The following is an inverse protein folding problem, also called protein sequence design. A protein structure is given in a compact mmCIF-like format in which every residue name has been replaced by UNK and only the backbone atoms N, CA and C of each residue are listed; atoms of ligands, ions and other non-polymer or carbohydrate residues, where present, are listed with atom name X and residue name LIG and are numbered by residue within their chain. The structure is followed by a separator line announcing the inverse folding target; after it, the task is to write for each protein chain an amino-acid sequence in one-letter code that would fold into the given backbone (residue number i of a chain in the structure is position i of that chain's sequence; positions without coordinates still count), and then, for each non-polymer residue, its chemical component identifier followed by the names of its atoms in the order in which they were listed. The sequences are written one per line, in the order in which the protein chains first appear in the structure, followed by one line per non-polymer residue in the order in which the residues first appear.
data_IF_564493881011
#
_entry.id   IF_564493881011
#
_cell.length_a   1.000
_cell.length_b   1.000
_cell.length_c   1.000
_cell.angle_alpha   90.00
_cell.angle_beta   90.00
_cell.angle_gamma   90.00
#
_symmetry.space_group_name_H-M   'P 1'
#
loop_
_entity.id
_entity.type
_entity.pdbx_description
1 polymer ?
#
# COMPACT_ATOMS: atom_id res chain seq x y z
N UNK A 1 21.65 1.94 28.74
CA UNK A 1 21.30 3.23 28.08
C UNK A 1 20.26 3.04 26.86
N UNK A 2 19.00 3.43 26.73
CA UNK A 2 18.28 3.61 25.69
C UNK A 2 19.18 3.86 24.52
N UNK A 3 19.20 3.40 23.11
CA UNK A 3 20.05 3.61 22.15
C UNK A 3 19.23 5.01 21.62
N UNK A 4 20.64 5.85 21.16
CA UNK A 4 20.12 7.02 20.61
C UNK A 4 18.94 7.19 19.71
N UNK A 5 18.13 8.34 19.69
CA UNK A 5 16.87 7.97 18.91
C UNK A 5 17.63 8.18 16.95
N UNK A 6 16.72 6.77 16.34
CA UNK A 6 17.30 7.02 15.41
C UNK A 6 17.28 8.25 14.24
N UNK A 7 18.30 8.58 13.45
CA UNK A 7 17.91 9.44 11.84
C UNK A 7 17.02 8.75 10.73
N UNK A 8 15.86 9.09 10.69
CA UNK A 8 15.12 8.75 9.85
C UNK A 8 14.88 9.17 8.21
N UNK A 9 15.09 8.53 6.96
CA UNK A 9 14.90 9.33 6.24
C UNK A 9 13.56 8.54 5.30
N UNK A 10 12.62 9.14 4.60
CA UNK A 10 11.38 8.99 3.80
C UNK A 10 11.81 9.17 2.54
N UNK A 11 11.89 8.39 1.77
CA UNK A 11 11.66 8.36 0.11
C UNK A 11 10.76 7.77 -0.50
N UNK A 12 10.04 9.32 -0.64
CA UNK A 12 8.65 8.87 -1.72
C UNK A 12 7.40 9.24 -0.57
N UNK A 13 7.81 10.76 -1.43
CA UNK A 13 6.67 11.74 -0.50
C UNK A 13 4.91 11.77 -1.39
N UNK A 14 4.73 10.83 -2.00
CA UNK A 14 2.84 10.60 -1.83
C UNK A 14 2.23 10.38 -0.94
N UNK A 15 0.91 10.39 -1.15
CA UNK A 15 0.07 9.89 0.23
C UNK A 15 0.25 9.17 0.89
N UNK A 16 0.49 8.05 1.42
CA UNK A 16 1.48 7.41 2.19
C UNK A 16 2.75 7.62 3.02
N UNK A 17 3.81 8.36 2.05
CA UNK A 17 5.01 8.71 2.20
C UNK A 17 4.75 10.48 3.02
N UNK A 18 3.86 11.08 3.01
CA UNK A 18 3.41 12.01 3.20
C UNK A 18 2.80 11.81 5.21
N UNK A 19 1.98 11.28 4.68
CA UNK A 19 0.88 10.36 5.95
C UNK A 19 2.09 10.29 6.85
N UNK A 20 3.11 9.33 6.25
CA UNK A 20 4.05 9.19 7.51
C UNK A 20 5.03 9.65 8.05
N UNK A 21 5.28 11.15 7.09
CA UNK A 21 6.63 11.77 8.01
C UNK A 21 5.52 12.79 8.91
N UNK A 22 4.18 13.10 8.61
CA UNK A 22 3.64 13.63 9.96
C UNK A 22 4.09 13.24 10.83
N UNK A 23 3.62 11.71 10.50
CA UNK A 23 3.66 11.11 12.17
C UNK A 23 4.84 10.95 13.00
N UNK A 24 5.65 10.43 12.09
CA UNK A 24 7.55 10.70 12.57
C UNK A 24 8.31 12.15 13.12
N UNK A 25 7.50 13.29 12.00
CA UNK A 25 8.06 14.38 12.48
C UNK A 25 7.37 15.12 14.17
N UNK A 26 6.52 13.97 14.86
CA UNK A 26 5.87 14.05 15.88
C UNK A 26 6.73 13.97 17.22
N UNK A 27 7.58 12.94 16.22
CA UNK A 27 8.07 12.14 17.46
C UNK A 27 8.46 12.49 18.96
N UNK A 28 8.21 12.18 20.07
CA UNK A 28 8.13 13.03 21.19
C UNK A 28 9.67 12.19 21.33
N UNK A 29 10.42 11.96 21.23
CA UNK A 29 12.33 10.57 21.57
C UNK A 29 12.84 11.84 20.23
N UNK A 30 12.31 12.84 19.85
CA UNK A 30 13.30 13.51 19.02
C UNK A 30 14.09 12.82 17.77
N UNK A 31 13.71 11.61 17.74
CA UNK A 31 14.42 11.18 16.26
C UNK A 31 14.25 12.33 15.43
N UNK A 32 15.96 11.99 14.28
CA UNK A 32 15.39 13.58 13.16
C UNK A 32 15.36 12.41 12.03
N UNK A 33 14.11 13.38 11.64
CA UNK A 33 13.55 12.83 10.38
C UNK A 33 13.85 13.95 8.57
N UNK A 34 14.16 13.06 7.87
CA UNK A 34 14.29 13.68 7.11
C UNK A 34 13.77 13.25 5.54
N UNK A 35 13.06 14.15 4.69
CA UNK A 35 12.48 13.92 3.59
C UNK A 35 13.17 13.68 2.53
N UNK A 36 13.26 12.88 1.57
CA UNK A 36 13.59 12.75 0.14
C UNK A 36 12.32 13.16 -0.80
N UNK A 37 12.63 14.05 -1.62
CA UNK A 37 11.20 14.63 -2.05
C UNK A 37 11.72 15.41 -3.80
N UNK A 38 10.91 15.09 -4.44
CA UNK A 38 10.88 16.38 -5.72
C UNK A 38 10.39 17.48 -5.48
N UNK A 39 10.82 18.30 -6.49
CA UNK A 39 10.27 20.01 -6.68
C UNK A 39 8.93 20.17 -6.35
N UNK A 40 7.92 19.10 -7.19
CA UNK A 40 6.51 19.55 -6.70
C UNK A 40 6.37 18.93 -5.35
N UNK A 41 7.02 18.13 -4.45
CA UNK A 41 6.58 18.35 -3.08
C UNK A 41 6.90 19.33 -2.16
N UNK A 42 8.44 20.07 -2.37
CA UNK A 42 8.83 21.31 -1.80
C UNK A 42 7.76 22.64 -1.99
N UNK A 43 7.33 22.79 -3.63
CA UNK A 43 6.08 23.78 -4.07
C UNK A 43 5.02 23.76 -3.29
N UNK A 44 4.84 22.43 -3.50
CA UNK A 44 2.75 22.08 -2.83
C UNK A 44 3.59 22.72 -0.85
N UNK A 45 4.64 22.31 -0.49
CA UNK A 45 4.52 22.20 0.55
C UNK A 45 5.35 23.22 1.79
N UNK A 46 6.29 23.94 0.82
CA UNK A 46 7.70 24.63 1.03
C UNK A 46 7.00 25.68 1.93
N UNK A 47 6.30 26.10 1.50
CA UNK A 47 5.68 27.64 2.32
C UNK A 47 4.27 27.32 3.20
N UNK A 48 3.28 26.76 3.61
CA UNK A 48 2.35 26.14 4.06
C UNK A 48 2.11 24.92 4.98
N UNK A 49 3.57 23.88 4.49
CA UNK A 49 3.57 22.67 5.49
C UNK A 49 2.20 21.23 4.65
N UNK A 50 2.00 20.69 6.07
CA UNK A 50 0.39 19.68 5.67
C UNK A 50 0.20 19.22 6.77
N UNK A 51 -1.34 18.73 6.43
CA UNK A 51 -1.65 18.15 7.57
C UNK A 51 -1.86 16.49 7.58
N UNK A 52 -2.23 15.60 8.45
CA UNK A 52 -2.59 14.52 8.70
C UNK A 52 -3.51 14.09 9.12
N UNK A 53 -4.92 13.68 8.95
CA UNK A 53 -6.04 13.38 10.38
C UNK A 53 -6.05 11.97 10.41
N UNK A 54 -6.01 11.34 11.53
CA UNK A 54 -5.79 10.31 11.58
C UNK A 54 -7.40 9.36 11.53
N UNK A 55 -7.67 8.32 11.40
CA UNK A 55 -9.22 8.10 11.90
C UNK A 55 -10.42 8.07 12.80
N UNK A 56 -9.69 8.72 13.70
CA UNK A 56 -10.36 9.12 14.80
C UNK A 56 -10.78 10.50 15.01
N UNK A 57 -10.20 11.36 13.86
CA UNK A 57 -10.29 12.99 13.80
C UNK A 57 -9.23 14.07 14.36
N UNK A 58 -8.49 13.31 14.81
CA UNK A 58 -7.31 13.90 15.76
C UNK A 58 -6.46 14.73 13.98
N UNK A 59 -5.86 15.56 14.24
CA UNK A 59 -4.73 16.56 13.48
C UNK A 59 -2.91 16.57 14.12
N UNK A 60 -2.51 16.42 12.87
CA UNK A 60 -1.30 16.62 13.18
C UNK A 60 -0.72 17.36 12.06
N UNK A 61 -0.54 18.36 12.36
CA UNK A 61 -0.05 19.95 11.64
C UNK A 61 1.62 19.83 11.40
N UNK A 62 2.15 19.55 10.52
CA UNK A 62 3.66 20.09 9.98
C UNK A 62 3.75 21.73 9.33
N UNK A 63 4.83 22.22 9.97
CA UNK A 63 4.69 23.05 9.98
C UNK A 63 5.88 23.28 8.71
N UNK A 64 6.42 24.71 8.17
CA UNK A 64 7.18 24.19 6.82
C UNK A 64 9.04 24.08 7.67
N UNK A 65 9.13 24.97 8.52
CA UNK A 65 10.20 25.15 9.09
C UNK A 65 10.58 23.44 9.80
N UNK A 66 9.97 22.84 9.97
CA UNK A 66 9.93 21.11 10.15
C UNK A 66 10.26 20.39 9.02
N UNK A 67 10.35 21.00 8.29
CA UNK A 67 10.71 19.90 6.18
C UNK A 67 12.03 20.16 6.58
N UNK A 68 12.90 19.10 6.78
CA UNK A 68 14.55 18.76 6.40
C UNK A 68 14.14 17.72 5.01
N UNK A 69 14.08 19.03 3.92
CA UNK A 69 14.14 18.42 3.08
C UNK A 69 15.10 17.84 1.79
N UNK A 70 15.82 16.99 0.97
CA UNK A 70 16.42 16.87 0.01
C UNK A 70 16.14 16.35 -1.05
N UNK A 71 16.90 16.94 -2.10
CA UNK A 71 16.46 16.80 -3.11
C UNK A 71 16.86 15.18 -3.78
N UNK A 72 17.68 14.90 -3.26
CA UNK A 72 18.21 13.17 -3.68
C UNK A 72 18.40 12.45 -2.28
N UNK A 73 18.57 10.84 -3.03
CA UNK A 73 19.61 10.44 -1.80
C UNK A 73 20.83 10.33 -1.78
N UNK A 74 21.73 10.77 -2.41
CA UNK A 74 22.73 11.39 -2.32
C UNK A 74 23.05 12.28 -1.88
N UNK A 75 22.17 13.82 -2.06
CA UNK A 75 22.58 14.78 -1.39
C UNK A 75 21.88 14.83 0.17
N UNK A 76 21.42 13.94 0.78
CA UNK A 76 21.04 13.62 2.09
C UNK A 76 22.15 12.81 2.20
N UNK A 77 22.64 12.11 1.97
CA UNK A 77 24.18 11.49 2.37
C UNK A 77 25.09 12.10 2.81
N UNK A 78 25.08 13.61 1.77
CA UNK A 78 25.80 14.01 2.13
C UNK A 78 26.24 15.04 3.07
N UNK A 79 24.93 15.43 3.43
CA UNK A 79 24.80 16.30 4.57
C UNK A 79 24.33 15.97 6.14
N UNK A 80 23.91 14.14 6.30
CA UNK A 80 23.51 13.36 7.51
C UNK A 80 23.90 11.90 7.30
N UNK A 81 24.24 11.18 8.53
CA UNK A 81 24.05 9.87 8.46
C UNK A 81 22.24 9.31 8.58
N UNK A 82 22.62 8.24 8.02
CA UNK A 82 21.25 8.12 8.12
C UNK A 82 21.05 6.48 8.50
N UNK A 83 20.49 6.18 9.71
CA UNK A 83 20.04 4.66 10.01
C UNK A 83 19.10 4.16 9.37
N UNK A 84 17.93 4.20 9.03
CA UNK A 84 16.75 4.16 8.45
C UNK A 84 16.17 5.23 7.20
N UNK A 85 16.29 4.09 6.06
CA UNK A 85 15.63 4.99 4.55
C UNK A 85 14.24 3.59 4.46
N UNK A 86 13.29 4.44 5.08
CA UNK A 86 12.00 4.15 4.41
C UNK A 86 11.23 4.82 3.23
N UNK A 87 11.35 3.45 2.49
CA UNK A 87 10.41 3.67 1.16
C UNK A 87 9.21 3.29 0.69
N UNK A 88 8.48 4.70 0.59
CA UNK A 88 7.01 4.78 0.33
C UNK A 88 6.68 4.62 -1.46
N UNK A 89 7.53 4.41 -1.88
CA UNK A 89 7.17 4.63 -3.58
C UNK A 89 6.14 3.43 -4.22
N UNK A 90 5.42 3.73 -5.17
CA UNK A 90 4.88 2.77 -6.07
C UNK A 90 5.60 1.24 -6.46
N UNK A 91 4.89 0.37 -6.67
CA UNK A 91 5.90 -1.07 -6.81
C UNK A 91 6.56 -0.71 -8.28
N UNK A 92 5.58 0.33 -9.47
CA UNK A 92 6.41 0.62 -10.49
C UNK A 92 8.12 1.02 -10.66
N UNK A 93 7.78 1.87 -9.36
CA UNK A 93 9.09 2.55 -9.32
C UNK A 93 10.32 1.73 -8.39
N UNK A 94 9.84 1.15 -7.99
CA UNK A 94 10.92 0.19 -6.55
C UNK A 94 12.60 -0.12 -7.35
N UNK A 95 12.39 -0.85 -8.16
CA UNK A 95 13.73 -1.26 -8.72
C UNK A 95 14.60 0.08 -8.92
N UNK A 96 13.95 1.12 -9.58
CA UNK A 96 14.67 2.20 -9.78
C UNK A 96 15.23 3.20 -9.08
N UNK A 97 14.22 3.10 -8.10
CA UNK A 97 14.87 3.36 -6.49
C UNK A 97 15.86 3.04 -5.63
N UNK A 98 15.72 1.67 -5.88
CA UNK A 98 16.74 0.60 -5.26
C UNK A 98 17.95 0.92 -6.13
N UNK A 99 18.36 1.12 -7.14
CA UNK A 99 19.38 1.06 -7.57
C UNK A 99 19.94 2.67 -7.95
N UNK A 100 19.22 3.92 -7.29
CA UNK A 100 19.47 4.96 -6.85
C UNK A 100 20.27 4.99 -5.65
N UNK A 101 19.87 3.98 -4.65
CA UNK A 101 19.98 3.74 -3.35
C UNK A 101 21.19 3.23 -3.35
N UNK A 102 21.44 2.18 -3.60
CA UNK A 102 22.89 1.58 -4.29
C UNK A 102 23.66 2.33 -4.75
N UNK A 103 23.88 3.44 -6.17
CA UNK A 103 24.28 4.31 -6.40
C UNK A 103 25.06 5.62 -5.25
N UNK A 104 23.96 5.63 -4.49
CA UNK A 104 24.14 6.62 -3.19
C UNK A 104 25.24 6.49 -2.63
N UNK A 105 25.25 4.75 -2.38
CA UNK A 105 26.16 4.26 -1.49
C UNK A 105 25.71 4.18 -0.09
N UNK A 106 24.53 4.30 0.26
CA UNK A 106 23.88 3.84 1.40
C UNK A 106 24.10 2.76 2.44
N UNK A 107 24.53 2.47 3.60
CA UNK A 107 24.60 1.34 3.89
C UNK A 107 23.77 1.27 5.30
N UNK A 108 23.01 2.10 5.60
CA UNK A 108 21.98 2.02 6.85
C UNK A 108 20.65 0.90 6.28
N UNK A 109 19.85 0.90 6.97
CA UNK A 109 18.26 -0.38 6.79
C UNK A 109 17.58 0.28 6.05
N UNK A 110 16.75 0.03 5.00
CA UNK A 110 15.87 0.15 3.79
C UNK A 110 14.94 -0.68 4.31
N UNK A 111 13.62 0.32 4.90
CA UNK A 111 12.39 -0.20 4.69
C UNK A 111 11.59 -0.23 3.75
N UNK A 112 10.82 -1.58 2.94
CA UNK A 112 10.30 -0.99 1.77
C UNK A 112 8.52 -1.11 2.33
N UNK A 113 8.05 -0.38 2.25
CA UNK A 113 5.97 0.05 2.48
C UNK A 113 6.04 0.25 1.18
N UNK A 114 5.90 -0.47 0.26
CA UNK A 114 4.73 -0.57 -0.88
C UNK A 114 3.73 -1.98 -1.12
N UNK A 115 2.98 -1.64 -2.16
CA UNK A 115 1.68 -2.49 -2.01
C UNK A 115 2.40 -4.07 -2.80
N UNK A 116 1.16 -4.80 -3.09
CA UNK A 116 1.15 -6.09 -3.53
C UNK A 116 2.61 -7.01 -2.38
N UNK A 117 3.17 -8.23 -3.64
CA UNK A 117 3.73 -9.25 -2.55
C UNK A 117 5.52 -8.80 -3.02
N UNK A 118 6.44 -8.96 -2.57
CA UNK A 118 7.61 -9.43 -2.73
C UNK A 118 8.65 -7.93 -3.41
N UNK A 119 8.10 -7.13 -2.40
CA UNK A 119 8.92 -5.55 -2.82
C UNK A 119 9.91 -5.78 -2.01
N UNK A 120 10.16 -6.01 -0.84
CA UNK A 120 11.61 -6.05 0.44
C UNK A 120 12.18 -7.37 -1.23
N UNK A 121 12.30 -8.71 -1.30
CA UNK A 121 12.78 -9.37 -2.31
C UNK A 121 13.36 -8.76 -3.72
N UNK A 122 12.64 -8.01 -4.14
CA UNK A 122 12.96 -7.42 -5.31
C UNK A 122 13.80 -6.31 -5.02
N UNK A 123 13.92 -5.76 -3.70
CA UNK A 123 14.70 -4.80 -2.89
C UNK A 123 16.05 -5.43 -2.58
N UNK A 124 15.99 -6.59 -1.86
CA UNK A 124 17.08 -7.09 -1.68
C UNK A 124 17.97 -8.17 -3.06
N UNK A 125 17.41 -8.15 -4.14
CA UNK A 125 18.03 -8.16 -5.25
C UNK A 125 18.95 -7.36 -5.63
N UNK A 126 18.59 -5.99 -5.81
CA UNK A 126 19.11 -4.87 -5.91
C UNK A 126 20.52 -3.84 -5.04
N UNK A 127 19.93 -4.22 -3.96
CA UNK A 127 20.42 -3.98 -2.42
C UNK A 127 21.79 -5.00 -1.59
N UNK A 128 22.52 -5.37 -2.64
CA UNK A 128 23.43 -6.42 -2.11
C UNK A 128 24.15 -5.31 -0.73
N UNK A 129 23.75 -6.47 0.36
CA UNK A 129 25.02 -5.99 1.41
C UNK A 129 24.44 -4.85 1.88
N UNK A 130 23.09 -4.37 1.65
CA UNK A 130 22.44 -3.70 2.91
C UNK A 130 21.10 -4.25 3.11
N UNK A 131 21.14 -4.02 4.44
CA UNK A 131 19.53 -4.68 5.27
C UNK A 131 18.19 -4.25 4.43
N UNK A 132 17.48 -4.68 4.06
CA UNK A 132 16.50 -4.72 3.59
C UNK A 132 14.95 -5.63 5.08
N UNK A 133 14.50 -4.23 5.60
CA UNK A 133 13.04 -4.88 5.77
C UNK A 133 11.73 -4.59 5.32
N UNK A 134 11.24 -5.61 5.24
CA UNK A 134 9.65 -5.43 4.26
C UNK A 134 8.69 -5.25 5.41
N UNK A 135 7.52 -4.16 4.89
CA UNK A 135 6.74 -3.93 5.32
C UNK A 135 5.56 -3.92 4.82
N UNK A 136 4.20 -4.02 5.61
CA UNK A 136 2.74 -3.72 4.73
C UNK A 136 1.93 -2.49 5.46
N UNK A 137 1.84 -1.43 4.48
CA UNK A 137 1.11 -0.40 5.16
C UNK A 137 -0.47 -1.03 5.05
N UNK A 138 -1.42 -0.66 5.89
CA UNK A 138 -2.75 -1.25 6.25
C UNK A 138 -3.66 -0.90 5.91
N UNK A 139 -3.98 0.76 5.43
CA UNK A 139 -4.96 1.22 5.22
C UNK A 139 -4.79 2.33 3.79
N UNK A 140 -6.04 3.15 3.16
CA UNK A 140 -6.13 4.17 2.89
C UNK A 140 -5.68 4.93 3.53
N UNK A 141 -4.73 5.99 2.22
CA UNK A 141 -4.72 7.42 2.73
C UNK A 141 -5.06 8.32 1.69
N UNK A 142 -5.85 9.36 1.50
CA UNK A 142 -6.59 10.19 0.83
C UNK A 142 -6.45 11.96 0.93
N UNK A 143 -5.88 12.25 0.03
CA UNK A 143 -5.73 13.88 -0.28
C UNK A 143 -7.17 14.56 -0.27
N UNK A 144 -8.03 15.16 0.99
CA UNK A 144 -9.08 15.62 0.91
C UNK A 144 -8.93 17.11 -0.01
N UNK A 145 -7.93 17.63 0.34
CA UNK A 145 -7.46 19.23 -0.09
C UNK A 145 -6.15 19.10 -0.05
N UNK A 146 -5.19 20.03 -1.20
CA UNK A 146 -3.86 20.21 -1.32
C UNK A 146 -3.26 20.28 -0.02
N UNK A 147 -2.51 19.01 0.60
CA UNK A 147 -1.56 18.67 1.67
C UNK A 147 -2.30 18.47 3.46
N UNK A 148 -3.62 18.28 2.54
CA UNK A 148 -4.27 17.94 3.65
C UNK A 148 -4.31 15.74 3.58
N UNK A 149 -3.60 15.09 4.40
CA UNK A 149 -3.51 13.90 4.07
C UNK A 149 -4.49 13.04 5.28
N UNK A 150 -5.52 12.24 4.61
CA UNK A 150 -6.48 11.62 5.64
C UNK A 150 -6.51 9.85 6.16
N UNK A 151 -6.84 9.86 6.61
CA UNK A 151 -6.74 7.93 7.04
C UNK A 151 -7.99 7.71 6.73
N UNK A 152 -8.05 7.04 5.74
CA UNK A 152 -9.84 6.65 4.92
C UNK A 152 -9.86 5.07 5.90
N UNK A 153 -8.94 4.07 6.35
CA UNK A 153 -9.87 3.24 6.88
C UNK A 153 -8.72 2.84 8.25
N UNK A 154 -8.92 1.86 8.49
CA UNK A 154 -8.16 1.29 10.03
C UNK A 154 -7.38 -0.23 9.78
N UNK A 155 -6.17 0.03 10.73
CA UNK A 155 -5.59 -1.33 10.53
C UNK A 155 -4.01 -1.17 11.30
N UNK A 156 -3.36 -1.19 11.33
CA UNK A 156 -2.17 -1.65 12.07
C UNK A 156 -0.71 -1.78 10.93
N UNK A 157 0.02 -0.94 11.12
CA UNK A 157 1.47 -1.45 9.99
C UNK A 157 2.18 -2.37 10.32
N UNK A 158 2.53 -3.19 9.51
CA UNK A 158 3.58 -4.98 9.72
C UNK A 158 4.78 -4.07 9.26
N UNK A 159 5.70 -4.52 10.16
CA UNK A 159 7.41 -5.10 9.55
C UNK A 159 8.21 -6.44 9.68
N UNK A 160 8.91 -6.36 9.07
CA UNK A 160 9.44 -8.06 9.22
C UNK A 160 10.46 -7.84 10.73
N UNK A 161 9.82 -8.96 11.65
CA UNK A 161 10.45 -9.32 12.78
C UNK A 161 12.13 -9.53 12.46
N UNK A 162 12.72 -8.43 12.99
CA UNK A 162 14.25 -8.50 13.05
C UNK A 162 15.14 -7.54 14.44
N UNK A 163 15.91 -7.01 14.65
CA UNK A 163 16.32 -6.28 15.87
C UNK A 163 16.18 -4.17 15.25
N UNK A 164 16.14 -4.21 13.40
CA UNK A 164 15.52 -3.20 13.02
C UNK A 164 14.15 -2.96 13.08
N UNK A 165 13.99 -4.12 12.33
CA UNK A 165 11.90 -3.90 12.22
C UNK A 165 11.47 -3.78 13.50
N UNK A 166 11.84 -4.49 14.51
CA UNK A 166 11.23 -3.50 16.26
C UNK A 166 11.59 -2.60 16.39
N UNK A 167 12.82 -1.98 16.43
CA UNK A 167 13.05 -1.05 16.72
C UNK A 167 12.51 0.21 15.81
N UNK A 168 11.81 0.31 14.74
CA UNK A 168 11.62 1.02 14.09
C UNK A 168 9.80 0.78 13.84
N UNK A 169 9.18 -0.06 14.03
CA UNK A 169 8.27 -0.46 14.72
C UNK A 169 7.41 -0.09 16.41
N UNK A 170 8.51 0.10 16.96
CA UNK A 170 8.24 0.88 18.12
C UNK A 170 8.44 2.60 18.19
N UNK A 171 9.13 2.81 17.37
CA UNK A 171 9.54 4.63 16.35
C UNK A 171 7.63 4.79 15.93
N UNK A 172 7.12 3.96 15.36
CA UNK A 172 6.13 3.46 14.43
C UNK A 172 5.00 4.27 15.40
N UNK A 173 5.10 2.89 16.26
CA UNK A 173 3.71 2.95 17.29
C UNK A 173 3.89 3.74 18.33
N UNK A 174 5.56 4.64 19.06
CA UNK A 174 5.13 5.60 19.75
C UNK A 174 4.80 7.24 19.02
N UNK A 175 4.94 7.12 17.53
CA UNK A 175 4.41 8.55 16.50
C UNK A 175 2.86 8.38 16.13
N UNK A 176 1.98 7.23 16.81
CA UNK A 176 0.53 7.33 17.01
C UNK A 176 0.44 6.41 15.88
N UNK A 177 1.42 5.51 15.01
CA UNK A 177 1.16 4.60 13.92
C UNK A 177 0.99 2.94 14.85
N UNK A 178 0.28 2.83 15.19
CA UNK A 178 0.13 1.41 15.63
C UNK A 178 1.09 0.01 14.41
N UNK A 179 2.09 -0.49 15.31
CA UNK A 179 2.85 -1.20 14.33
C UNK A 179 3.17 -2.43 14.85
N UNK A 180 2.73 -3.42 13.82
CA UNK A 180 3.10 -5.10 14.85
C UNK A 180 4.55 -5.36 13.87
N UNK A 181 5.22 -6.48 14.58
CA UNK A 181 5.90 -7.26 13.47
C UNK A 181 5.63 -8.56 13.59
N UNK A 182 5.92 -9.19 12.31
CA UNK A 182 5.84 -10.50 11.76
C UNK A 182 7.41 -11.43 11.56
N UNK A 183 7.20 -12.60 11.54
CA UNK A 183 8.22 -13.64 11.51
C UNK A 183 7.79 -13.89 10.19
N UNK A 184 6.60 -14.07 9.64
CA UNK A 184 6.57 -14.20 8.43
C UNK A 184 5.58 -13.37 7.68
N UNK A 185 6.32 -12.40 7.22
CA UNK A 185 6.00 -10.97 5.79
C UNK A 185 5.05 -11.54 4.74
N UNK A 186 5.39 -12.78 4.65
CA UNK A 186 4.47 -13.17 3.12
C UNK A 186 3.21 -13.46 3.63
N UNK A 187 3.02 -14.11 4.32
CA UNK A 187 1.76 -14.12 5.02
C UNK A 187 0.51 -13.29 5.01
N UNK A 188 1.71 -12.17 6.03
CA UNK A 188 0.94 -10.75 5.89
C UNK A 188 0.68 -10.18 4.33
N UNK A 189 1.57 -10.05 3.91
CA UNK A 189 1.80 -9.34 2.28
C UNK A 189 0.42 -9.94 1.76
N UNK A 190 0.52 -11.66 1.09
CA UNK A 190 -0.45 -12.10 0.24
C UNK A 190 -1.79 -11.93 0.94
N UNK A 191 -1.85 -11.85 2.46
CA UNK A 191 -2.95 -11.62 3.20
C UNK A 191 -3.88 -10.10 2.76
N UNK A 192 -2.97 -9.29 2.86
CA UNK A 192 -3.32 -8.07 2.08
C UNK A 192 -3.70 -7.80 1.07
N UNK A 193 -3.02 -8.59 -0.44
CA UNK A 193 -3.15 -8.90 -1.25
C UNK A 193 -4.70 -9.28 -1.80
N UNK A 194 -5.01 -10.73 -1.07
CA UNK A 194 -6.57 -10.59 -1.17
C UNK A 194 -7.27 -9.54 -1.17
N UNK A 195 -7.23 -8.43 -0.04
CA UNK A 195 -8.35 -7.61 -0.03
C UNK A 195 -8.16 -6.74 -1.05
N UNK A 196 -6.62 -6.39 -1.44
CA UNK A 196 -6.51 -5.27 -2.77
C UNK A 196 -6.88 -5.96 -3.97
N UNK A 197 -6.69 -7.56 -4.17
CA UNK A 197 -7.90 -7.69 -5.77
C UNK A 197 -9.17 -7.07 -5.81
N UNK A 198 -9.78 -6.59 -4.68
CA UNK A 198 -10.49 -5.36 -5.33
C UNK A 198 -10.72 -4.27 -5.60
N UNK A 199 -9.41 -3.84 -5.48
CA UNK A 199 -9.17 -2.50 -6.35
C UNK A 199 -9.12 -2.04 -7.94
N UNK A 200 -9.14 -2.77 -8.68
CA UNK A 200 -9.33 -3.31 -10.18
C UNK A 200 -10.89 -3.06 -10.40
N UNK A 201 -11.48 -4.32 -9.20
CA UNK A 201 -13.15 -4.49 -9.84
C UNK A 201 -13.51 -2.85 -9.44
N UNK A 202 -13.43 -2.53 -8.36
CA UNK A 202 -13.47 -0.82 -7.99
C UNK A 202 -13.27 0.02 -9.03
N UNK A 203 -12.44 0.03 -9.68
CA UNK A 203 -11.69 0.86 -11.34
C UNK A 203 -12.64 0.36 -12.54
N UNK A 204 -12.53 -0.81 -12.70
CA UNK A 204 -13.33 -1.21 -13.52
C UNK A 204 -15.03 -0.78 -13.84
N UNK A 205 -15.42 -1.33 -12.47
CA UNK A 205 -16.70 -0.49 -12.14
C UNK A 205 -17.50 1.24 -12.42
N UNK A 206 -15.99 1.49 -12.21
CA UNK A 206 -16.30 3.33 -12.23
C UNK A 206 -16.74 3.60 -11.06
N UNK A 207 -17.78 2.97 -10.37
CA UNK A 207 -18.17 2.59 -8.96
C UNK A 207 -17.41 3.11 -7.33
N UNK A 208 -17.92 3.80 -6.49
CA UNK A 208 -17.50 3.88 -5.15
C UNK A 208 -17.65 2.76 -4.37
N UNK A 209 -16.49 2.50 -3.82
CA UNK A 209 -16.27 1.23 -2.99
C UNK A 209 -17.32 0.38 -2.68
N UNK A 210 -18.46 1.31 -1.67
CA UNK A 210 -19.67 0.99 -1.08
C UNK A 210 -20.72 0.45 -1.82
N UNK A 211 -20.46 0.84 -3.36
CA UNK A 211 -21.64 0.86 -4.36
C UNK A 211 -21.64 -0.15 -5.47
N UNK A 212 -20.06 -0.42 -5.49
CA UNK A 212 -19.52 -1.76 -6.06
C UNK A 212 -19.72 -2.48 -4.92
N UNK A 213 -19.26 -3.15 -3.66
CA UNK A 213 -19.06 -3.86 -2.88
C UNK A 213 -20.79 -4.16 -3.01
N UNK A 214 -21.62 -3.42 -2.53
CA UNK A 214 -22.96 -3.45 -2.69
C UNK A 214 -23.54 -4.54 -3.90
N UNK A 215 -23.13 -4.56 -5.18
CA UNK A 215 -24.05 -5.09 -5.76
C UNK A 215 -23.27 -6.35 -6.48
N UNK A 216 -24.06 -7.52 -6.19
CA UNK A 216 -23.74 -8.78 -6.67
C UNK A 216 -22.61 -9.13 -7.79
N UNK A 217 -22.80 -8.46 -8.92
CA UNK A 217 -22.01 -8.88 -9.93
C UNK A 217 -20.58 -8.89 -9.51
N UNK A 218 -20.15 -7.47 -9.10
CA UNK A 218 -19.04 -7.36 -8.80
C UNK A 218 -18.26 -8.04 -7.37
N UNK A 219 -18.81 -8.69 -6.54
CA UNK A 219 -18.66 -9.39 -4.91
C UNK A 219 -18.08 -10.84 -6.01
N UNK A 220 -19.25 -11.24 -7.00
CA UNK A 220 -18.75 -12.38 -7.48
C UNK A 220 -17.55 -11.74 -8.06
N UNK A 221 -17.15 -11.38 -8.88
CA UNK A 221 -15.70 -11.24 -9.36
C UNK A 221 -14.84 -11.36 -8.28
N UNK A 222 -15.35 -10.37 -7.45
CA UNK A 222 -13.97 -10.01 -6.01
C UNK A 222 -13.68 -11.66 -5.67
N UNK A 223 -15.23 -12.48 -5.29
CA UNK A 223 -15.27 -14.28 -4.92
C UNK A 223 -13.76 -15.27 -5.90
N UNK A 224 -13.89 -14.94 -7.03
CA UNK A 224 -13.63 -15.61 -7.99
C UNK A 224 -12.16 -15.70 -8.04
N UNK A 225 -11.87 -13.81 -7.95
CA UNK A 225 -10.08 -13.50 -7.99
C UNK A 225 -9.63 -14.00 -7.06
N UNK A 226 -10.58 -13.88 -5.31
CA UNK A 226 -10.11 -14.96 -3.96
C UNK A 226 -9.66 -16.46 -3.95
N UNK A 227 -10.96 -16.83 -5.27
CA UNK A 227 -10.65 -18.24 -4.94
C UNK A 227 -9.57 -18.86 -5.87
N UNK A 228 -9.57 -18.14 -6.99
CA UNK A 228 -7.93 -18.72 -7.84
C UNK A 228 -6.53 -18.00 -6.91
N UNK A 229 -6.82 -17.11 -6.16
CA UNK A 229 -5.59 -16.31 -5.37
C UNK A 229 -5.18 -17.77 -4.39
N UNK A 230 -6.07 -18.20 -3.60
CA UNK A 230 -5.76 -18.99 -2.90
C UNK A 230 -5.72 -20.55 -3.14
N UNK A 231 -6.33 -20.86 -4.34
CA UNK A 231 -5.37 -22.06 -4.87
C UNK A 231 -4.28 -22.17 -5.59
N UNK A 232 -3.40 -21.05 -5.82
CA UNK A 232 -2.28 -20.74 -6.12
C UNK A 232 -1.20 -20.41 -4.69
N UNK A 233 -1.95 -19.59 -3.89
CA UNK A 233 -1.08 -19.69 -2.51
C UNK A 233 -1.02 -21.08 -1.74
N UNK A 234 -2.17 -21.88 -2.11
CA UNK A 234 -2.21 -23.22 -1.76
C UNK A 234 -1.01 -23.87 -2.06
N UNK A 235 -1.06 -23.84 -3.50
CA UNK A 235 0.03 -24.59 -4.48
C UNK A 235 1.28 -24.26 -4.17
N UNK A 236 1.86 -22.81 -3.63
CA UNK A 236 3.00 -22.19 -3.51
C UNK A 236 3.41 -22.51 -1.95
N UNK A 237 2.47 -23.00 -1.16
CA UNK A 237 2.63 -23.21 0.23
C UNK A 237 2.96 -21.92 1.24
N UNK A 238 1.89 -20.69 1.01
CA UNK A 238 1.90 -19.70 1.32
C UNK A 238 0.20 -19.73 1.78
N UNK A 239 0.25 -19.30 3.18
CA UNK A 239 -0.68 -19.26 4.22
C UNK A 239 -1.00 -17.88 4.67
N UNK A 240 -1.91 -17.42 3.49
CA UNK A 240 -2.24 -15.47 3.85
C UNK A 240 -3.10 -15.46 5.77
N UNK A 241 -2.24 -14.61 6.03
CA UNK A 241 -3.17 -13.79 7.53
C UNK A 241 -4.70 -13.48 6.70
N UNK A 242 -5.84 -13.25 7.75
CA UNK A 242 -6.88 -12.96 6.84
C UNK A 242 -6.73 -11.54 8.36
N UNK A 243 -7.45 -10.61 7.65
CA UNK A 243 -7.18 -8.77 7.82
C UNK A 243 -8.85 -8.56 7.76
N UNK A 244 -9.87 -9.19 7.47
CA UNK A 244 -11.30 -8.81 7.51
C UNK A 244 -11.59 -10.14 8.66
N UNK A 245 -12.94 -9.62 9.22
CA UNK A 245 -13.71 -10.17 10.35
C UNK A 245 -13.88 -11.92 9.70
N UNK A 246 -14.09 -11.78 8.51
CA UNK A 246 -14.20 -13.45 8.05
C UNK A 246 -13.60 -14.01 7.45
N UNK A 247 -12.53 -14.95 7.96
CA UNK A 247 -11.82 -16.11 7.56
C UNK A 247 -11.60 -16.03 6.11
N UNK A 248 -10.87 -16.30 5.43
CA UNK A 248 -10.11 -16.05 3.54
C UNK A 248 -10.50 -17.46 3.62
N UNK A 249 -10.70 -18.50 3.95
CA UNK A 249 -11.47 -19.68 3.43
C UNK A 249 -13.03 -19.47 3.52
N UNK A 250 -13.69 -19.18 3.77
CA UNK A 250 -15.11 -19.15 3.89
C UNK A 250 -15.85 -17.09 3.08
N UNK A 251 -14.59 -16.62 3.37
CA UNK A 251 -14.98 -15.33 2.43
C UNK A 251 -15.23 -14.99 1.06
N UNK A 252 -14.90 -15.99 0.01
CA UNK A 252 -15.77 -15.99 -1.25
C UNK A 252 -17.10 -17.24 -1.12
N UNK A 253 -17.79 -17.10 0.17
CA UNK A 253 -18.91 -18.22 0.12
C UNK A 253 -19.65 -16.44 0.64
N UNK A 254 -19.22 -15.87 1.34
CA UNK A 254 -19.94 -14.74 1.84
C UNK A 254 -20.14 -14.13 0.49
N UNK A 255 -19.34 -13.26 0.26
CA UNK A 255 -19.40 -12.41 -0.98
C UNK A 255 -20.21 -13.14 -2.25
N UNK A 256 -20.57 -14.28 -2.09
CA UNK A 256 -21.39 -14.58 -3.10
C UNK A 256 -22.64 -15.10 -2.74
N UNK A 257 -23.05 -14.63 -1.71
CA UNK A 257 -24.88 -14.90 -1.17
C UNK A 257 -25.61 -13.16 -1.73
N UNK A 258 -26.73 -13.55 -2.15
CA UNK A 258 -27.59 -12.24 -2.50
C UNK A 258 -27.22 -10.77 -2.01
N UNK A 259 -27.48 -9.86 -2.47
CA UNK A 259 -27.56 -8.40 -2.13
C UNK A 259 -27.85 -8.35 -0.57
N UNK A 260 -29.08 -8.58 -0.33
CA UNK A 260 -30.27 -8.37 0.43
C UNK A 260 -29.60 -9.31 1.72
N UNK A 261 -29.20 -10.23 1.88
CA UNK A 261 -28.16 -10.81 3.11
C UNK A 261 -26.65 -10.16 3.06
N UNK A 262 -26.13 -10.08 1.84
CA UNK A 262 -24.88 -9.40 2.11
C UNK A 262 -24.79 -7.51 2.87
N UNK A 263 -25.80 -7.28 2.58
CA UNK A 263 -26.30 -5.59 3.09
C UNK A 263 -26.54 -5.81 5.11
N UNK A 264 -26.95 -7.30 5.11
CA UNK A 264 -26.98 -7.40 6.63
C UNK A 264 -25.39 -7.00 7.47
N UNK A 265 -24.70 -8.39 6.26
CA UNK A 265 -23.27 -8.31 6.86
C UNK A 265 -22.49 -7.05 6.44
N UNK A 266 -22.75 -6.15 5.89
CA UNK A 266 -22.16 -4.81 5.13
C UNK A 266 -22.62 -3.80 6.66
N UNK A 267 -23.84 -3.89 6.82
CA UNK A 267 -24.03 -2.96 7.83
C UNK A 267 -23.76 -3.37 9.47
N UNK A 268 -23.54 -4.25 9.75
CA UNK A 268 -22.42 -4.72 10.67
C UNK A 268 -21.08 -4.01 10.45
N UNK A 269 -20.38 -4.05 9.37
CA UNK A 269 -19.18 -4.07 9.25
C UNK A 269 -19.17 -1.79 8.96
N UNK A 270 -19.39 -1.61 10.46
CA UNK A 270 -19.68 0.26 10.50
C UNK A 270 -18.13 1.00 10.06
N UNK A 271 -18.58 2.02 8.80
CA UNK A 271 -17.84 3.09 8.69
C UNK A 271 -17.00 2.59 7.19
N UNK A 272 -17.82 2.32 6.00
CA UNK A 272 -17.18 2.15 5.05
C UNK A 272 -18.01 3.86 4.34
N UNK A 273 -17.04 4.31 4.24
CA UNK A 273 -17.40 5.83 3.34
C UNK A 273 -18.25 5.62 2.20
N UNK A 274 -19.14 6.36 2.09
CA UNK A 274 -20.36 5.84 0.89
C UNK A 274 -19.69 6.71 -0.62
N UNK A 275 -18.39 7.66 -0.40
CA UNK A 275 -18.02 8.01 -1.40
C UNK A 275 -16.55 7.61 -1.54
N UNK A 276 -15.91 6.75 -0.91
CA UNK A 276 -14.56 6.36 -0.46
C UNK A 276 -13.91 5.14 -1.76
N UNK A 277 -13.24 6.00 -2.53
CA UNK A 277 -12.85 5.14 -3.97
C UNK A 277 -11.23 4.12 -3.47
N UNK A 278 -11.22 3.07 -4.65
CA UNK A 278 -9.97 2.35 -4.25
C UNK A 278 -8.67 3.19 -4.88
N UNK A 279 -7.24 2.94 -4.22
CA UNK A 279 -6.20 3.29 -4.96
C UNK A 279 -6.05 3.50 -6.56
N UNK A 280 -6.32 2.20 -6.90
CA UNK A 280 -6.20 2.06 -8.39
C UNK A 280 -7.47 3.05 -9.02
N UNK A 281 -8.55 2.61 -8.65
CA UNK A 281 -10.09 3.98 -8.95
C UNK A 281 -9.30 5.01 -9.43
N UNK A 282 -8.63 5.75 -7.76
CA UNK A 282 -7.96 7.24 -8.18
C UNK A 282 -6.89 6.71 -9.61
N UNK A 283 -5.82 6.52 -9.33
CA UNK A 283 -4.72 6.26 -10.57
C UNK A 283 -5.70 5.84 -11.91
N UNK A 284 -6.16 5.36 -12.08
CA UNK A 284 -7.41 5.63 -13.51
C UNK A 284 -7.98 6.48 -13.92
N UNK A 285 -8.51 7.30 -13.03
CA UNK A 285 -9.66 8.41 -12.91
C UNK A 285 -8.44 9.75 -13.49
N UNK A 286 -7.39 9.49 -13.02
CA UNK A 286 -6.38 10.64 -13.23
C UNK A 286 -5.41 10.33 -14.33
N UNK A 287 -5.28 9.42 -14.84
CA UNK A 287 -4.58 8.48 -16.28
C UNK A 287 -3.13 8.46 -15.82
N UNK A 288 -3.00 7.48 -14.59
CA UNK A 288 -1.75 7.22 -13.85
C UNK A 288 -1.53 5.72 -13.98
N UNK A 289 -0.24 5.45 -14.32
CA UNK A 289 -0.10 3.92 -14.23
C UNK A 289 -0.60 3.35 -13.20
N UNK A 290 -1.14 2.11 -12.65
CA UNK A 290 -1.55 1.31 -11.80
C UNK A 290 -0.56 0.57 -11.44
N UNK A 291 -1.13 -0.13 -10.19
CA UNK A 291 -0.12 -1.13 -10.07
C UNK A 291 -0.77 -2.63 -9.79
N UNK A 292 -1.35 -3.08 -11.25
CA UNK A 292 -2.35 -4.14 -11.07
C UNK A 292 -1.25 -5.17 -11.60
N UNK A 293 0.25 -5.14 -12.16
CA UNK A 293 0.77 -5.98 -12.70
C UNK A 293 1.30 -6.69 -10.78
N UNK A 294 1.48 -5.92 -10.28
CA UNK A 294 1.59 -6.15 -8.71
C UNK A 294 0.53 -6.58 -7.76
N UNK A 295 -0.68 -6.53 -8.10
CA UNK A 295 -1.34 -6.93 -7.85
C UNK A 295 -2.61 -8.18 -8.35
N UNK A 296 -3.23 -8.30 -9.14
CA UNK A 296 -3.36 -9.69 -10.15
C UNK A 296 -2.51 -10.28 -11.07
N UNK A 297 -1.74 -9.50 -11.50
CA UNK A 297 -0.69 -9.85 -12.15
C UNK A 297 0.43 -10.58 -11.19
N UNK A 298 0.58 -10.29 -9.63
CA UNK A 298 1.50 -11.54 -9.08
C UNK A 298 0.75 -12.79 -8.76
N UNK A 299 -0.72 -12.73 -8.84
CA UNK A 299 -1.36 -14.09 -8.59
C UNK A 299 -1.27 -15.07 -10.28
N UNK A 300 -1.35 -14.15 -11.20
CA UNK A 300 -1.10 -14.99 -12.44
C UNK A 300 0.19 -15.83 -12.64
N UNK A 301 1.20 -14.81 -12.33
CA UNK A 301 2.93 -15.23 -12.05
C UNK A 301 3.37 -16.31 -11.52
N UNK A 302 2.53 -15.83 -9.91
CA UNK A 302 2.85 -17.02 -9.00
C UNK A 302 1.77 -18.20 -9.45
N UNK A 303 0.82 -18.31 -9.94
CA UNK A 303 -0.21 -19.01 -10.71
C UNK A 303 0.86 -20.07 -11.68
N UNK A 304 1.20 -19.21 -12.55
CA UNK A 304 1.86 -19.83 -14.07
C UNK A 304 2.98 -20.64 -13.16
N UNK A 305 4.03 -20.77 -12.08
CA UNK A 305 4.99 -21.06 -11.49
C UNK A 305 4.81 -22.43 -10.94
N UNK A 306 3.40 -22.16 -10.29
CA UNK A 306 2.76 -23.41 -9.46
C UNK A 306 2.27 -24.50 -10.36
N UNK A 307 1.65 -23.63 -11.55
CA UNK A 307 0.68 -24.65 -12.73
C UNK A 307 -0.66 -24.71 -12.01
N UNK A 308 -1.09 -23.28 -11.76
CA UNK A 308 -2.21 -23.16 -11.57
C UNK A 308 -3.06 -22.00 -11.85
N UNK A 309 -3.91 -22.50 -13.02
CA UNK A 309 -4.59 -21.27 -13.94
C UNK A 309 -5.22 -20.54 -12.75
N UNK A 310 -5.51 -18.71 -13.60
CA UNK A 310 -5.89 -18.16 -13.58
C UNK A 310 -6.93 -17.09 -14.24
N UNK A 311 -7.44 -17.43 -14.78
CA UNK A 311 -8.19 -16.68 -15.90
C UNK A 311 -9.12 -15.65 -15.22
N UNK A 312 -9.83 -15.60 -14.32
CA UNK A 312 -10.45 -13.90 -14.21
C UNK A 312 -9.32 -13.13 -13.15
N UNK A 313 -8.58 -13.57 -12.91
CA UNK A 313 -7.30 -12.47 -12.38
C UNK A 313 -6.56 -12.04 -13.87
N UNK A 314 -6.17 -13.02 -14.95
CA UNK A 314 -5.55 -12.90 -16.45
C UNK A 314 -6.67 -11.26 -16.92
N UNK A 315 -7.87 -11.80 -16.99
CA UNK A 315 -8.79 -11.09 -17.72
C UNK A 315 -9.33 -9.61 -17.03
N UNK A 316 -9.22 -9.89 -15.72
CA UNK A 316 -8.95 -8.40 -15.12
C UNK A 316 -7.49 -7.55 -14.96
N UNK A 317 -6.43 -8.33 -15.23
CA UNK A 317 -4.90 -7.38 -15.86
C UNK A 317 -4.94 -7.04 -17.46
N UNK A 318 -5.66 -7.78 -18.06
CA UNK A 318 -5.85 -7.63 -19.59
C UNK A 318 -6.55 -6.13 -19.55
N UNK A 319 -7.91 -6.08 -19.05
CA UNK A 319 -9.34 -5.09 -18.84
C UNK A 319 -8.33 -3.68 -18.20
N UNK A 320 -7.51 -3.32 -17.56
CA UNK A 320 -6.92 -2.60 -17.00
C UNK A 320 -5.77 -2.21 -17.53
N UNK A 321 -5.08 -3.16 -18.12
CA UNK A 321 -4.09 -2.74 -19.57
C UNK A 321 -4.71 -2.19 -20.41
N UNK A 322 -5.91 -2.55 -20.74
CA UNK A 322 -6.82 -1.82 -21.98
C UNK A 322 -6.94 0.21 -21.27
N UNK A 323 -7.34 0.28 -20.29
CA UNK A 323 -7.84 1.52 -20.00
C UNK A 323 -6.81 2.11 -19.49
N UNK A 324 -5.58 1.85 -19.35
CA UNK A 324 -3.97 2.37 -19.12
C UNK A 324 -4.03 2.77 -20.49
N UNK A 325 -3.91 1.75 -21.40
CA UNK A 325 -3.48 2.51 -22.88
C UNK A 325 -4.65 2.90 -23.92
N UNK A 326 -5.77 2.96 -23.29
CA UNK A 326 -6.83 4.16 -23.82
C UNK A 326 -6.39 5.33 -23.45
N UNK A 327 -5.95 5.95 -22.13
CA UNK A 327 -5.51 6.93 -21.64
C UNK A 327 -7.27 7.87 -21.56
N UNK A 328 -8.39 7.14 -21.29
CA UNK A 328 -9.71 7.92 -21.66
C UNK A 328 -9.92 7.87 -19.83
N UNK A 329 -8.82 7.84 -18.80
CA UNK A 329 -9.33 7.77 -17.85
C UNK A 329 -10.86 6.16 -17.24
N UNK A 330 -11.65 6.79 -16.13
CA UNK A 330 -12.93 5.44 -15.76
C UNK A 330 -13.88 4.91 -17.06
N UNK A 331 -13.61 4.10 -17.38
CA UNK A 331 -14.66 3.57 -18.47
C UNK A 331 -15.79 2.53 -17.11
N UNK A 332 -17.24 2.75 -17.37
CA UNK A 332 -17.66 1.74 -16.48
C UNK A 332 -17.58 0.35 -17.46
N UNK A 333 -17.24 -0.59 -16.77
CA UNK A 333 -17.74 -2.08 -17.32
C UNK A 333 -18.97 -2.97 -16.10
N UNK A 334 -19.47 -3.42 -16.91
CA UNK A 334 -20.68 -3.98 -16.29
C UNK A 334 -20.03 -5.61 -15.70
N UNK A 335 -20.65 -6.08 -14.43
CA UNK A 335 -20.21 -7.28 -14.46
C UNK A 335 -19.92 -8.40 -15.18
N UNK A 336 -20.91 -8.52 -16.25
CA UNK A 336 -20.86 -9.81 -17.66
C UNK A 336 -19.67 -9.20 -17.78
N UNK A 337 -19.51 -7.91 -18.18
CA UNK A 337 -18.32 -7.93 -19.60
C UNK A 337 -17.12 -8.39 -18.96
N UNK A 338 -16.69 -7.96 -17.45
CA UNK A 338 -15.66 -8.45 -17.20
C UNK A 338 -15.36 -9.68 -16.59
N UNK A 339 -16.43 -10.68 -16.84
CA UNK A 339 -15.95 -11.70 -16.53
C UNK A 339 -16.28 -12.93 -18.01
N UNK A 340 -16.81 -12.04 -19.27
CA UNK A 340 -16.88 -12.56 -20.30
C UNK A 340 -15.18 -12.73 -20.99
N UNK A 341 -15.04 -14.39 -20.74
CA UNK A 341 -13.72 -14.86 -21.10
C UNK A 341 -13.76 -15.98 -22.40
#
# INVERSE_FOLDING_TARGET
MPFPPPTIAILGLGLVGSYLAAHLLFDPNHSTIHLVARESFTSKHGTTGFCATRIDGSQLHVSPDKLNVHASVADLLAAVSVDFLVVTVKRVALKAVCEGVRAAGFKGVVVVVSNGARGGEEARGVLEGVEVVEGMWPFNVVESAAGEYRQASEGDVYLKDSPSGRSLADTFTRCGLPTKTSENMDSVLYGKLLVNLNNAICALSALPLRAEVCTYGYRKIWALCMTESLKVYAAAGIHPTPFLAVPYSVLPYVLRVPDSLFNVVLSMLSKIDPNGTSSMYEDVRNGRVTEIDFLQGEVVRLGREVGVQTPVCERIVGLIRELERAGKGLVPHSAEEILEV
#
